data_IF_133518554549
#
_entry.id   IF_133518554549
#
_cell.length_a   1.000
_cell.length_b   1.000
_cell.length_c   1.000
_cell.angle_alpha   90.00
_cell.angle_beta   90.00
_cell.angle_gamma   90.00
#
_symmetry.space_group_name_H-M   'P 1'
#
loop_
_entity.id
_entity.type
_entity.pdbx_description
1 polymer ?
#
# COMPACT_ATOMS: atom_id res chain seq x y z
N UNK A 1 -28.23 -38.66 -13.17
CA UNK A 1 -27.00 -38.46 -12.20
C UNK A 1 -26.73 -37.15 -12.27
N UNK A 2 -26.44 -36.47 -10.88
CA UNK A 2 -25.66 -35.38 -10.95
C UNK A 2 -24.45 -35.00 -10.47
N UNK A 3 -23.32 -35.18 -12.01
CA UNK A 3 -22.24 -34.50 -11.86
C UNK A 3 -21.38 -33.81 -9.97
N UNK A 4 -21.27 -34.43 -9.49
CA UNK A 4 -20.38 -33.15 -8.07
C UNK A 4 -19.24 -32.98 -8.97
N UNK A 5 -19.10 -31.59 -9.11
CA UNK A 5 -18.15 -31.06 -9.19
C UNK A 5 -17.46 -30.85 -7.60
N UNK A 6 -15.91 -31.68 -7.37
CA UNK A 6 -15.30 -31.75 -6.87
C UNK A 6 -14.19 -30.32 -6.95
N UNK A 7 -14.63 -29.13 -6.10
CA UNK A 7 -13.64 -28.07 -6.50
C UNK A 7 -12.40 -28.27 -5.23
N UNK A 8 -11.97 -28.88 -5.65
CA UNK A 8 -10.12 -29.07 -4.91
C UNK A 8 -9.47 -27.64 -4.71
N UNK A 9 -10.15 -26.71 -3.82
CA UNK A 9 -9.33 -25.44 -3.13
C UNK A 9 -8.14 -25.92 -2.59
N UNK A 10 -6.73 -26.17 -3.01
CA UNK A 10 -5.39 -25.99 -2.14
C UNK A 10 -5.32 -25.30 -1.39
N UNK A 11 -5.61 -25.18 -0.53
CA UNK A 11 -5.47 -24.28 0.90
C UNK A 11 -3.93 -24.48 0.56
N UNK A 12 -3.16 -23.34 0.60
CA UNK A 12 -2.13 -23.01 0.66
C UNK A 12 -1.65 -22.18 1.79
N UNK A 13 -1.20 -22.98 2.99
CA UNK A 13 -0.88 -22.50 4.21
C UNK A 13 -0.80 -20.97 4.18
N UNK A 14 -0.95 -20.13 4.13
CA UNK A 14 -0.51 -18.64 5.06
C UNK A 14 -0.06 -18.99 6.23
N UNK A 15 1.11 -18.83 6.26
CA UNK A 15 1.80 -18.44 8.04
C UNK A 15 1.41 -17.27 8.62
N UNK A 16 0.46 -17.55 9.45
CA UNK A 16 0.56 -16.19 9.95
C UNK A 16 2.09 -15.49 10.40
N UNK A 17 1.68 -14.17 9.51
CA UNK A 17 2.59 -13.29 9.41
C UNK A 17 2.27 -12.11 10.48
N UNK A 18 2.74 -11.49 11.65
CA UNK A 18 2.44 -10.89 12.36
C UNK A 18 2.16 -9.37 11.21
N UNK A 19 0.70 -9.29 11.52
CA UNK A 19 0.03 -8.02 11.29
C UNK A 19 0.85 -6.85 11.75
N UNK A 20 2.02 -6.17 11.22
CA UNK A 20 2.26 -4.62 11.40
C UNK A 20 1.26 -4.20 11.11
N UNK A 21 0.85 -3.28 11.77
CA UNK A 21 -0.89 -2.63 11.55
C UNK A 21 0.23 -1.08 10.24
N UNK A 22 0.33 -1.27 9.36
CA UNK A 22 0.86 -0.27 8.71
C UNK A 22 -0.39 0.49 8.28
N UNK A 23 -0.50 1.89 8.29
CA UNK A 23 -1.34 2.86 7.92
C UNK A 23 -1.21 3.50 6.32
N UNK A 24 -2.13 4.32 5.84
CA UNK A 24 -1.36 4.91 4.64
C UNK A 24 -1.01 6.23 5.14
N UNK A 25 0.13 6.19 4.72
CA UNK A 25 1.23 7.48 4.87
C UNK A 25 1.34 8.60 3.65
N UNK A 26 1.14 8.71 2.33
CA UNK A 26 0.97 9.07 0.74
C UNK A 26 -0.77 9.35 1.12
N UNK A 27 -0.85 9.99 -0.04
CA UNK A 27 -2.23 10.09 -0.62
C UNK A 27 -2.78 9.51 -1.54
N UNK A 28 -3.82 8.87 -1.67
CA UNK A 28 -4.23 8.08 -3.18
C UNK A 28 -5.66 8.42 -3.49
N UNK A 29 -5.83 9.27 -4.80
CA UNK A 29 -6.98 9.94 -5.55
C UNK A 29 -7.12 9.50 -6.11
N UNK A 30 -8.40 8.93 -6.83
CA UNK A 30 -9.24 8.16 -7.67
C UNK A 30 -9.50 9.82 -8.91
N UNK A 31 -9.01 9.67 -10.17
CA UNK A 31 -9.98 10.28 -11.17
C UNK A 31 -10.48 9.79 -12.58
N UNK A 32 -11.57 9.31 -12.44
CA UNK A 32 -11.96 8.36 -13.43
C UNK A 32 -11.15 6.56 -13.11
N UNK A 33 -10.64 6.36 -14.14
CA UNK A 33 -9.82 4.68 -13.81
C UNK A 33 -8.63 4.76 -13.12
N UNK A 34 -7.68 5.92 -13.01
CA UNK A 34 -6.56 5.87 -12.76
C UNK A 34 -6.71 6.28 -11.69
N UNK A 35 -4.93 5.37 -10.48
CA UNK A 35 -5.16 5.43 -9.26
C UNK A 35 -4.07 6.23 -9.02
N UNK A 36 -3.69 7.77 -8.79
CA UNK A 36 -2.39 8.69 -8.81
C UNK A 36 -2.44 8.76 -7.49
N UNK A 37 -0.90 8.69 -6.92
CA UNK A 37 -0.44 8.21 -5.66
C UNK A 37 0.83 9.20 -5.53
N UNK A 38 0.50 10.25 -4.44
CA UNK A 38 1.47 11.22 -3.80
C UNK A 38 2.20 10.83 -2.57
N UNK A 39 3.19 10.33 -2.82
CA UNK A 39 4.09 10.13 -1.43
C UNK A 39 4.65 11.43 -0.31
N UNK A 40 4.73 12.48 -1.07
CA UNK A 40 5.43 13.53 -0.24
C UNK A 40 3.99 14.36 0.80
N UNK A 41 3.04 14.01 1.33
CA UNK A 41 1.91 14.20 1.95
C UNK A 41 3.05 13.93 3.73
N UNK A 42 3.42 12.94 3.42
CA UNK A 42 4.17 12.51 4.91
C UNK A 42 5.40 13.08 5.17
N UNK A 43 5.91 13.95 4.04
CA UNK A 43 7.29 14.39 3.98
C UNK A 43 7.72 15.64 3.84
N UNK A 44 8.68 16.31 4.65
CA UNK A 44 8.89 17.65 5.02
C UNK A 44 9.79 17.88 3.85
N UNK A 45 9.18 18.42 2.83
CA UNK A 45 10.37 18.92 1.04
C UNK A 45 11.84 20.24 1.72
N UNK A 46 12.44 20.42 1.73
CA UNK A 46 13.45 20.99 2.01
C UNK A 46 13.40 22.25 1.29
N UNK A 47 13.40 23.95 1.99
CA UNK A 47 13.36 24.51 1.26
C UNK A 47 14.66 25.15 0.36
N UNK A 48 14.46 25.94 -1.08
CA UNK A 48 15.46 26.11 -1.89
C UNK A 48 16.11 27.24 -1.11
N UNK A 49 17.76 27.52 -1.10
CA UNK A 49 18.37 28.51 -0.69
C UNK A 49 17.99 29.53 -1.60
N UNK A 50 17.50 31.14 -1.02
CA UNK A 50 17.54 32.08 -1.72
C UNK A 50 19.05 32.68 -2.09
N UNK A 51 20.05 32.68 -1.64
CA UNK A 51 21.23 32.96 -1.80
C UNK A 51 22.45 31.75 -2.46
N UNK A 52 23.17 32.29 -2.92
CA UNK A 52 24.50 31.43 -3.50
C UNK A 52 25.48 31.36 -2.48
N UNK A 53 24.91 31.19 -1.02
CA UNK A 53 25.64 30.57 -0.03
C UNK A 53 26.18 29.34 -0.31
N UNK A 54 27.28 29.02 0.13
CA UNK A 54 27.90 27.34 0.17
C UNK A 54 27.08 26.57 1.59
N UNK A 55 27.20 26.70 2.36
CA UNK A 55 26.51 26.39 3.52
C UNK A 55 24.82 26.00 3.57
N UNK A 56 24.33 27.19 2.74
CA UNK A 56 22.58 27.28 2.65
C UNK A 56 22.43 26.23 1.90
N UNK A 57 23.47 25.52 0.51
CA UNK A 57 23.27 24.80 -0.30
C UNK A 57 23.77 23.44 -0.14
N UNK A 58 25.17 23.32 1.12
CA UNK A 58 25.04 22.04 2.06
C UNK A 58 24.18 21.87 2.77
N UNK A 59 23.67 22.33 3.30
CA UNK A 59 22.19 22.15 4.26
C UNK A 59 21.25 21.47 2.98
N UNK A 60 21.06 22.26 2.19
CA UNK A 60 19.94 22.06 1.27
C UNK A 60 20.15 20.33 0.79
N UNK A 61 21.18 20.26 0.21
CA UNK A 61 21.20 18.98 -0.09
C UNK A 61 21.35 17.79 0.76
N UNK A 62 21.75 18.23 2.02
CA UNK A 62 21.94 16.95 3.07
C UNK A 62 20.28 16.85 3.58
N UNK A 63 19.42 17.71 3.38
CA UNK A 63 17.90 17.51 3.42
C UNK A 63 17.20 17.56 2.87
N UNK A 64 17.62 17.45 1.21
CA UNK A 64 16.99 17.25 0.32
C UNK A 64 17.43 15.15 0.09
N UNK A 65 18.46 14.78 1.10
CA UNK A 65 18.32 13.55 1.19
C UNK A 65 17.86 12.58 1.68
N UNK A 66 17.31 13.30 3.33
CA UNK A 66 16.29 13.14 4.34
C UNK A 66 15.41 13.07 3.36
N UNK A 67 14.79 14.17 2.73
CA UNK A 67 13.30 13.99 1.54
C UNK A 67 13.16 13.26 1.12
N UNK A 68 14.33 12.54 0.30
CA UNK A 68 14.50 11.50 -0.69
C UNK A 68 14.14 9.80 0.41
N UNK A 69 14.89 9.92 1.34
CA UNK A 69 14.69 9.22 1.97
C UNK A 69 13.45 8.83 2.84
N UNK A 70 12.64 9.67 2.83
CA UNK A 70 11.38 9.54 3.84
C UNK A 70 10.37 9.25 2.51
N UNK A 71 10.27 9.98 1.24
CA UNK A 71 9.58 9.80 0.13
C UNK A 71 9.63 7.63 0.01
N UNK A 72 10.71 7.60 -0.22
CA UNK A 72 11.38 6.27 -0.30
C UNK A 72 10.67 4.86 1.05
N UNK A 73 10.55 5.42 1.88
CA UNK A 73 10.11 4.86 3.43
C UNK A 73 8.38 4.88 2.87
N UNK A 74 8.07 5.80 2.84
CA UNK A 74 6.71 6.24 2.74
C UNK A 74 5.84 5.50 1.83
N UNK A 75 6.52 5.40 0.42
CA UNK A 75 6.35 4.17 -0.41
C UNK A 75 5.80 3.42 -0.15
N UNK A 76 7.09 2.88 0.33
CA UNK A 76 7.32 1.55 0.70
C UNK A 76 6.21 0.91 2.18
N UNK A 77 6.01 1.60 2.63
CA UNK A 77 4.86 1.38 3.74
C UNK A 77 3.40 1.27 3.22
N UNK A 78 3.26 2.24 1.97
CA UNK A 78 1.97 2.34 1.39
C UNK A 78 2.09 1.32 0.45
N UNK A 79 3.09 0.62 -0.39
CA UNK A 79 2.86 -0.54 -0.95
C UNK A 79 2.32 -1.45 -0.26
N UNK A 80 3.08 -2.02 0.94
CA UNK A 80 2.85 -3.27 1.66
C UNK A 80 1.27 -2.76 2.48
N UNK A 81 0.82 -1.65 2.91
CA UNK A 81 -0.54 -1.34 3.03
C UNK A 81 -1.42 -1.80 2.10
N UNK A 82 -1.07 -1.45 0.73
CA UNK A 82 -2.46 -1.88 -0.18
C UNK A 82 -2.27 -2.91 -0.97
N UNK A 83 -1.25 -3.69 -0.77
CA UNK A 83 -1.02 -5.21 -0.89
C UNK A 83 -2.42 -6.12 0.24
N UNK A 84 -1.51 -5.76 1.40
CA UNK A 84 -2.61 -6.09 2.62
C UNK A 84 -4.21 -5.78 2.27
N UNK A 85 -4.50 -4.41 1.93
CA UNK A 85 -6.42 -4.10 2.01
C UNK A 85 -6.18 -4.58 0.56
N UNK A 86 -5.67 -5.26 -0.64
CA UNK A 86 -6.09 -5.56 -1.70
C UNK A 86 -6.64 -7.39 -1.30
N UNK A 87 -5.35 -7.94 -0.35
CA UNK A 87 -5.52 -9.29 0.10
C UNK A 87 -6.86 -9.10 0.55
N UNK A 88 -6.82 -8.76 2.39
CA UNK A 88 -8.00 -8.64 3.07
C UNK A 88 -9.65 -8.28 1.87
N UNK A 89 -9.62 -7.61 0.87
CA UNK A 89 -10.82 -7.89 0.26
C UNK A 89 -11.08 -8.83 -0.62
N UNK A 90 -10.19 -9.63 -1.40
CA UNK A 90 -10.38 -10.82 -2.02
C UNK A 90 -10.86 -11.69 -1.08
N UNK A 91 -9.88 -11.83 0.40
CA UNK A 91 -10.42 -13.62 1.18
C UNK A 91 -11.95 -12.91 1.39
N UNK A 92 -12.00 -11.52 2.15
CA UNK A 92 -13.89 -11.53 2.31
C UNK A 92 -14.58 -11.55 0.94
N UNK A 93 -14.52 -11.21 0.08
CA UNK A 93 -15.29 -11.42 -1.37
C UNK A 93 -15.55 -12.85 -1.67
N UNK A 94 -14.36 -14.01 -1.62
CA UNK A 94 -14.40 -15.09 -1.22
C UNK A 94 -14.98 -15.81 -0.11
N UNK A 95 -15.41 -15.18 0.61
CA UNK A 95 -15.61 -16.33 1.86
C UNK A 95 -17.05 -15.75 1.71
N UNK A 96 -17.56 -14.40 1.43
CA UNK A 96 -19.22 -14.27 0.75
C UNK A 96 -20.00 -15.06 -0.04
N UNK A 97 -18.91 -15.24 -1.04
CA UNK A 97 -19.36 -15.91 -2.37
C UNK A 97 -19.68 -17.95 -1.71
N UNK A 98 -18.78 -18.46 -0.68
CA UNK A 98 -18.46 -19.44 -0.31
C UNK A 98 -19.74 -19.87 0.67
N UNK A 99 -20.09 -18.29 1.64
CA UNK A 99 -21.21 -18.56 2.17
C UNK A 99 -22.90 -18.76 1.79
N UNK A 100 -22.62 -18.16 0.19
CA UNK A 100 -23.49 -17.86 0.05
C UNK A 100 -23.81 -18.95 -0.90
N UNK A 101 -23.03 -19.72 -1.60
CA UNK A 101 -23.01 -21.55 -1.65
C UNK A 101 -23.75 -22.64 -0.69
N UNK A 102 -22.47 -22.10 0.55
CA UNK A 102 -23.25 -23.10 1.67
C UNK A 102 -24.94 -22.95 1.97
N UNK A 103 -25.51 -21.56 1.80
CA UNK A 103 -26.83 -21.41 1.91
C UNK A 103 -27.73 -21.66 1.09
N UNK A 104 -27.48 -22.31 -0.49
CA UNK A 104 -27.94 -22.48 -1.30
C UNK A 104 -28.53 -21.83 -1.97
N UNK A 105 -27.80 -20.50 -2.80
CA UNK A 105 -27.72 -19.51 -3.60
C UNK A 105 -27.38 -20.00 -4.75
#
# INVERSE_FOLDING_TARGET
MKAALAIVIAAGLATAASAQYYTAQGDFSSLGFSLDYDPSSACSKPMRPYSNDRYAWESYQAEGERYLSCLEEAANNDMRYAQRVVQEGYENAVQEFLNEVERGY
#
